data_IF_317243727879
#
_entry.id   IF_317243727879
#
_cell.length_a   1.000
_cell.length_b   1.000
_cell.length_c   1.000
_cell.angle_alpha   90.00
_cell.angle_beta   90.00
_cell.angle_gamma   90.00
#
_symmetry.space_group_name_H-M   'P 1'
#
loop_
_entity.id
_entity.type
_entity.pdbx_description
1 polymer ?
#
# COMPACT_ATOMS: atom_id res chain seq x y z
N UNK A 1 -10.17 -11.23 -0.95
CA UNK A 1 -9.39 -12.76 -1.40
C UNK A 1 -8.89 -12.31 -3.06
N UNK A 2 -8.14 -13.16 -3.23
CA UNK A 2 -8.57 -12.38 -4.87
C UNK A 2 -9.10 -13.75 -6.12
N UNK A 3 -9.18 -14.66 -5.10
CA UNK A 3 -9.88 -15.80 -5.95
C UNK A 3 -11.23 -16.32 -5.39
N UNK A 4 -12.27 -17.13 -6.54
CA UNK A 4 -13.39 -17.78 -6.20
C UNK A 4 -13.43 -18.73 -5.12
N UNK A 5 -12.31 -19.49 -5.27
CA UNK A 5 -12.03 -21.00 -4.38
C UNK A 5 -12.04 -20.58 -3.19
N UNK A 6 -11.19 -19.43 -2.58
CA UNK A 6 -10.99 -18.67 -1.41
C UNK A 6 -12.26 -18.12 -0.93
N UNK A 7 -13.27 -17.52 -1.58
CA UNK A 7 -14.06 -17.08 -0.95
C UNK A 7 -15.13 -18.28 -0.43
N UNK A 8 -15.37 -19.47 -1.04
CA UNK A 8 -16.21 -20.64 -1.54
C UNK A 8 -15.54 -21.47 0.05
N UNK A 9 -14.06 -21.30 -0.46
CA UNK A 9 -13.52 -22.33 1.10
C UNK A 9 -13.63 -21.47 2.50
N UNK A 10 -13.67 -20.13 2.42
CA UNK A 10 -13.85 -19.08 3.58
C UNK A 10 -15.16 -19.20 4.36
N UNK A 11 -16.01 -18.94 3.26
CA UNK A 11 -17.44 -19.54 3.55
C UNK A 11 -17.48 -20.64 4.37
N UNK A 12 -17.48 -21.41 3.71
CA UNK A 12 -17.70 -23.16 4.20
C UNK A 12 -16.93 -23.15 5.66
N UNK A 13 -15.97 -22.27 6.17
CA UNK A 13 -15.33 -22.24 7.19
C UNK A 13 -15.87 -21.47 8.39
N UNK A 14 -16.99 -20.77 7.71
CA UNK A 14 -17.88 -19.95 8.55
C UNK A 14 -17.56 -18.13 8.52
N UNK A 15 -16.69 -18.34 7.76
CA UNK A 15 -15.96 -16.18 7.18
C UNK A 15 -17.48 -16.14 5.89
N UNK A 16 -18.02 -15.96 6.77
CA UNK A 16 -19.23 -14.98 5.68
C UNK A 16 -19.32 -13.73 5.26
N UNK A 17 -18.37 -12.86 5.08
CA UNK A 17 -18.02 -11.12 5.05
C UNK A 17 -17.29 -11.83 3.94
N UNK A 18 -16.01 -12.85 2.82
CA UNK A 18 -15.18 -12.61 3.01
C UNK A 18 -16.21 -12.49 1.05
N UNK A 19 -15.14 -11.89 0.19
CA UNK A 19 -15.49 -10.94 -1.11
C UNK A 19 -14.01 -11.34 -1.93
N UNK A 20 -14.37 -11.54 -3.35
CA UNK A 20 -13.25 -11.41 -4.34
C UNK A 20 -13.27 -10.53 -5.59
N UNK A 21 -12.15 -10.33 -6.32
CA UNK A 21 -11.83 -9.79 -6.80
C UNK A 21 -12.20 -9.81 -8.17
N UNK A 22 -12.57 -11.47 -8.55
CA UNK A 22 -12.84 -12.20 -9.49
C UNK A 22 -11.42 -12.19 -10.47
N UNK A 23 -10.21 -12.31 -10.64
CA UNK A 23 -8.84 -12.13 -11.09
C UNK A 23 -8.73 -10.46 -11.73
N UNK A 24 -9.43 -9.91 -11.51
CA UNK A 24 -8.92 -8.62 -12.05
C UNK A 24 -8.25 -7.92 -10.19
N UNK A 25 -7.70 -7.04 -10.56
CA UNK A 25 -7.28 -6.13 -9.70
C UNK A 25 -8.01 -5.33 -9.03
N UNK A 26 -8.49 -4.98 -7.57
CA UNK A 26 -8.87 -4.03 -7.27
C UNK A 26 -9.05 -2.58 -8.02
N UNK A 27 -10.13 -1.97 -8.09
CA UNK A 27 -10.34 -0.80 -8.52
C UNK A 27 -10.86 0.17 -7.31
N UNK A 28 -10.58 1.51 -7.77
CA UNK A 28 -11.30 2.37 -7.25
C UNK A 28 -12.88 2.53 -7.24
N UNK A 29 -13.78 2.14 -7.92
CA UNK A 29 -15.14 1.79 -8.17
C UNK A 29 -15.44 0.76 -6.96
N UNK A 30 -14.49 -0.52 -7.04
CA UNK A 30 -14.65 -1.75 -6.37
C UNK A 30 -14.60 -1.23 -4.65
N UNK A 31 -13.61 -0.16 -4.50
CA UNK A 31 -13.76 0.66 -2.84
C UNK A 31 -14.57 1.10 -2.86
N UNK A 32 -15.11 2.26 -3.75
CA UNK A 32 -16.12 3.08 -3.48
C UNK A 32 -17.66 1.92 -2.94
N UNK A 33 -17.59 0.79 -3.83
CA UNK A 33 -19.02 0.04 -3.41
C UNK A 33 -18.70 -0.47 -1.81
N UNK A 34 -17.41 -0.92 -1.72
CA UNK A 34 -17.22 -1.43 -0.29
C UNK A 34 -17.84 -0.70 0.92
N UNK A 35 -17.18 0.40 0.45
CA UNK A 35 -17.69 1.79 1.72
C UNK A 35 -18.51 1.99 2.19
N UNK A 36 -19.79 1.62 1.20
CA UNK A 36 -21.06 1.87 1.39
C UNK A 36 -21.45 0.72 2.55
N UNK A 37 -21.02 -0.67 1.91
CA UNK A 37 -21.13 -1.76 3.54
C UNK A 37 -20.03 -1.71 4.50
N UNK A 38 -19.14 -1.42 4.89
CA UNK A 38 -18.57 -1.63 6.24
C UNK A 38 -17.39 -0.31 5.89
N UNK A 39 -16.76 -0.45 7.47
CA UNK A 39 -16.14 0.71 7.07
C UNK A 39 -14.33 0.29 7.65
N UNK A 40 -14.35 -0.99 7.69
CA UNK A 40 -13.04 -1.46 7.77
C UNK A 40 -12.83 -2.95 6.92
N UNK A 41 -11.68 -3.39 6.11
CA UNK A 41 -11.31 -3.96 5.02
C UNK A 41 -10.24 -4.71 5.85
N UNK A 42 -10.00 -6.32 5.07
CA UNK A 42 -9.23 -6.75 5.66
C UNK A 42 -8.63 -6.96 4.21
N UNK A 43 -7.63 -7.01 3.78
CA UNK A 43 -6.61 -7.57 2.73
C UNK A 43 -6.12 -8.80 2.95
N UNK A 44 -6.42 -9.99 2.06
CA UNK A 44 -5.86 -10.99 2.36
C UNK A 44 -5.30 -11.83 0.73
N UNK A 45 -4.18 -11.36 0.29
CA UNK A 45 -3.33 -11.88 -0.52
C UNK A 45 -2.88 -12.97 -0.83
N UNK A 46 -2.21 -13.64 -1.54
CA UNK A 46 -1.80 -14.87 -2.01
C UNK A 46 -0.19 -14.21 -0.98
N UNK A 47 0.98 -15.01 -0.76
CA UNK A 47 2.11 -14.86 0.15
C UNK A 47 3.01 -14.93 -0.42
N UNK A 48 3.12 -14.46 -2.02
CA UNK A 48 4.56 -14.75 -2.68
C UNK A 48 4.63 -13.30 -3.04
N UNK A 49 5.32 -12.97 -3.92
CA UNK A 49 5.95 -11.50 -4.51
C UNK A 49 5.43 -11.20 -5.09
N UNK A 50 4.33 -11.16 -6.12
CA UNK A 50 2.93 -10.81 -6.87
C UNK A 50 1.90 -10.48 -6.02
N UNK A 51 1.14 -11.39 -4.86
CA UNK A 51 0.52 -10.65 -3.75
C UNK A 51 0.96 -9.70 -2.69
N UNK A 52 2.41 -9.60 -2.70
CA UNK A 52 3.09 -8.28 -2.00
C UNK A 52 2.57 -7.14 -2.89
N UNK A 53 3.02 -7.07 -4.45
CA UNK A 53 2.79 -6.42 -4.92
C UNK A 53 1.36 -5.93 -5.51
N UNK A 54 0.21 -6.75 -5.77
CA UNK A 54 -0.95 -6.64 -5.28
C UNK A 54 -1.48 -5.94 -4.25
N UNK A 55 -0.86 -6.30 -2.76
CA UNK A 55 -1.14 -5.75 -1.99
C UNK A 55 -1.38 -3.96 -2.16
N UNK A 56 0.41 -3.92 -2.19
CA UNK A 56 1.14 -2.67 -2.32
C UNK A 56 -0.19 -1.69 -3.34
N UNK A 57 -0.36 -2.02 -4.53
CA UNK A 57 -0.85 -1.73 -5.12
C UNK A 57 -2.39 -1.20 -4.98
N UNK A 58 -3.38 -2.11 -4.02
CA UNK A 58 -4.52 -2.07 -3.70
C UNK A 58 -4.34 -0.98 -2.60
N UNK A 59 -3.71 -0.80 -1.48
CA UNK A 59 -3.46 0.30 -0.68
C UNK A 59 -3.50 1.41 -1.10
N UNK A 60 -2.61 1.23 -2.30
CA UNK A 60 -2.82 2.95 -2.71
C UNK A 60 -4.20 3.33 -3.67
N UNK A 61 -5.10 2.18 -3.82
CA UNK A 61 -6.38 2.55 -4.31
C UNK A 61 -7.07 3.05 -3.12
N UNK A 62 -7.17 2.16 -2.23
CA UNK A 62 -7.79 2.45 -0.66
C UNK A 62 -7.04 3.89 0.21
N UNK A 63 -6.05 4.47 -0.75
CA UNK A 63 -5.79 5.75 0.55
C UNK A 63 -6.86 6.89 0.42
N UNK A 64 -7.79 6.81 -0.43
CA UNK A 64 -8.67 8.04 -0.38
C UNK A 64 -10.18 7.23 -0.13
N UNK A 65 -10.03 6.25 0.12
CA UNK A 65 -11.31 5.49 0.88
C UNK A 65 -11.34 5.62 2.17
N UNK A 66 -13.16 5.90 2.88
CA UNK A 66 -13.28 6.11 3.52
C UNK A 66 -13.02 5.14 4.35
N UNK A 67 -12.13 4.18 4.28
CA UNK A 67 -12.21 2.36 5.24
C UNK A 67 -10.52 2.45 5.93
N UNK A 68 -11.23 1.99 7.08
CA UNK A 68 -9.89 1.02 7.92
C UNK A 68 -9.29 0.06 6.94
N UNK A 69 -8.48 0.00 6.92
CA UNK A 69 -7.45 -1.26 6.02
C UNK A 69 -6.79 -1.99 6.46
N UNK A 70 -6.75 -2.95 6.80
CA UNK A 70 -5.74 -4.33 7.50
C UNK A 70 -5.18 -5.07 6.31
N UNK A 71 -3.95 -5.49 6.93
CA UNK A 71 -3.72 -6.55 5.60
C UNK A 71 -3.43 -8.01 6.88
N UNK A 72 -3.82 -8.86 6.17
CA UNK A 72 -3.65 -10.28 7.25
C UNK A 72 -2.85 -11.05 6.16
N UNK A 73 -1.15 -11.05 6.75
CA UNK A 73 -0.24 -12.07 6.28
C UNK A 73 -0.36 -13.28 6.50
N UNK A 74 -0.56 -14.04 5.71
CA UNK A 74 -0.64 -15.78 6.06
C UNK A 74 0.74 -16.11 6.17
N UNK A 75 1.32 -16.57 7.46
CA UNK A 75 2.47 -17.48 7.96
C UNK A 75 3.06 -18.17 6.30
N UNK A 76 4.69 -18.19 6.52
CA UNK A 76 4.99 -18.37 5.64
C UNK A 76 5.30 -20.39 5.50
N UNK A 77 4.79 -21.05 4.46
CA UNK A 77 4.75 -22.47 4.09
C UNK A 77 5.98 -22.45 3.60
N UNK A 78 6.21 -23.52 4.07
CA UNK A 78 7.80 -24.36 3.04
C UNK A 78 7.71 -25.92 2.46
N UNK A 79 8.21 -26.25 1.85
CA UNK A 79 7.98 -27.78 1.36
C UNK A 79 9.05 -28.47 2.22
N UNK A 80 8.85 -29.92 1.92
CA UNK A 80 9.92 -30.86 2.37
C UNK A 80 11.71 -30.24 2.86
N UNK A 81 11.97 -29.69 1.45
CA UNK A 81 13.35 -29.22 1.05
C UNK A 81 13.56 -28.25 1.75
N UNK A 82 11.96 -27.25 2.81
CA UNK A 82 12.75 -26.30 3.33
C UNK A 82 12.84 -24.72 2.36
N UNK A 83 12.44 -25.02 0.71
CA UNK A 83 12.06 -23.79 0.22
C UNK A 83 10.22 -23.47 0.24
N UNK A 84 10.26 -21.74 0.13
CA UNK A 84 9.35 -21.37 0.33
C UNK A 84 8.03 -21.89 -0.57
N UNK A 85 6.75 -22.45 0.04
CA UNK A 85 5.96 -22.34 -1.14
C UNK A 85 4.24 -21.44 -0.55
N UNK A 86 4.37 -21.35 -2.29
CA UNK A 86 3.05 -20.02 -2.58
C UNK A 86 1.92 -20.81 -1.30
N UNK A 87 1.36 -19.94 -0.76
CA UNK A 87 -0.09 -20.23 0.41
C UNK A 87 -0.88 -19.11 0.13
N UNK A 88 -2.25 -19.40 -0.29
CA UNK A 88 -3.02 -19.05 -0.70
C UNK A 88 -4.36 -19.26 0.55
N UNK A 89 -5.36 -18.53 1.09
CA UNK A 89 -6.15 -18.19 2.11
C UNK A 89 -7.03 -20.08 1.86
N UNK A 90 -7.58 -20.43 0.71
CA UNK A 90 -8.06 -22.00 0.99
C UNK A 90 -7.13 -22.71 1.11
N UNK A 91 -5.75 -23.32 0.43
CA UNK A 91 -4.97 -24.14 1.10
C UNK A 91 -4.49 -23.66 2.78
N UNK A 92 -4.34 -22.48 3.13
CA UNK A 92 -4.51 -22.12 4.68
C UNK A 92 -5.48 -22.74 5.38
N UNK A 93 -6.84 -22.85 5.20
CA UNK A 93 -7.86 -22.91 5.99
C UNK A 93 -8.02 -24.45 5.52
N UNK A 94 -7.66 -24.94 4.64
CA UNK A 94 -7.55 -26.58 4.45
C UNK A 94 -6.61 -27.56 5.02
N UNK A 95 -5.81 -26.61 5.59
CA UNK A 95 -4.51 -27.14 6.22
C UNK A 95 -4.39 -27.24 7.32
N UNK A 96 -5.07 -25.94 8.01
CA UNK A 96 -4.76 -25.23 9.64
C UNK A 96 -6.21 -25.65 10.10
N UNK A 97 -7.50 -25.63 9.44
CA UNK A 97 -8.26 -25.11 10.02
C UNK A 97 -8.90 -23.58 10.35
N UNK A 98 -10.36 -23.87 10.36
CA UNK A 98 -10.91 -22.03 10.68
C UNK A 98 -10.44 -21.65 11.56
N UNK A 99 -9.79 -22.16 12.84
CA UNK A 99 -9.40 -21.35 14.10
C UNK A 99 -7.67 -20.91 13.88
N UNK A 100 -7.43 -21.43 13.21
CA UNK A 100 -5.57 -20.60 13.25
C UNK A 100 -6.26 -19.85 11.91
N UNK A 101 -7.17 -19.64 11.03
CA UNK A 101 -7.34 -18.55 10.20
C UNK A 101 -7.80 -17.16 10.88
N UNK A 102 -9.06 -17.61 12.08
CA UNK A 102 -9.32 -16.65 12.78
C UNK A 102 -8.53 -15.84 13.66
N UNK A 103 -6.93 -16.63 14.07
CA UNK A 103 -6.42 -16.15 15.09
C UNK A 103 -4.91 -14.97 13.98
N UNK A 104 -4.85 -15.75 12.75
CA UNK A 104 -4.27 -14.82 11.71
C UNK A 104 -5.12 -13.37 11.35
N UNK A 105 -6.79 -13.53 11.15
CA UNK A 105 -7.26 -12.09 11.18
C UNK A 105 -7.55 -11.04 12.11
N UNK A 106 -7.01 -11.94 13.20
CA UNK A 106 -7.35 -11.09 14.59
C UNK A 106 -5.84 -10.45 15.06
N UNK A 107 -5.08 -11.03 14.34
CA UNK A 107 -3.23 -10.30 14.73
C UNK A 107 -3.01 -9.29 13.10
N UNK A 108 -4.09 -9.36 12.22
CA UNK A 108 -3.50 -8.71 10.81
C UNK A 108 -3.34 -7.03 11.24
N UNK A 109 -2.58 -6.64 9.98
CA UNK A 109 -1.77 -5.41 10.80
C UNK A 109 -2.59 -4.64 10.23
N UNK A 110 -2.57 -3.04 10.65
CA UNK A 110 -2.77 -1.77 10.23
C UNK A 110 -2.47 -1.95 8.41
N UNK A 111 -2.63 -0.72 8.10
CA UNK A 111 -2.10 -1.11 6.39
C UNK A 111 -0.21 -0.12 6.89
N UNK A 112 -0.38 0.88 7.59
CA UNK A 112 0.80 1.40 7.85
C UNK A 112 2.07 0.72 8.74
N UNK A 113 1.78 -0.15 9.40
CA UNK A 113 2.25 -1.58 10.59
C UNK A 113 2.27 -2.27 9.06
N UNK A 114 2.14 -2.77 8.48
CA UNK A 114 2.16 -3.61 6.87
C UNK A 114 3.36 -3.10 6.27
N UNK A 115 3.29 -1.71 6.15
CA UNK A 115 4.05 -1.29 4.85
C UNK A 115 6.10 -0.87 5.98
N UNK A 116 5.36 -0.82 7.05
CA UNK A 116 7.41 -0.77 7.94
C UNK A 116 7.65 -1.98 8.07
N UNK A 117 6.61 -2.95 8.01
CA UNK A 117 7.31 -4.73 8.14
C UNK A 117 7.66 -5.23 6.98
N UNK A 118 7.30 -4.62 5.51
CA UNK A 118 7.60 -4.42 4.38
C UNK A 118 9.14 -4.47 4.43
N UNK A 119 9.24 -3.11 4.60
CA UNK A 119 10.32 -2.64 4.02
C UNK A 119 11.21 -2.77 4.85
N UNK A 120 11.31 -3.74 6.50
CA UNK A 120 12.06 -4.19 7.42
C UNK A 120 12.60 -5.27 6.60
N UNK A 121 11.44 -6.22 6.28
CA UNK A 121 11.59 -7.22 5.41
C UNK A 121 12.43 -7.14 4.28
N UNK A 122 12.48 -5.69 3.21
CA UNK A 122 12.96 -5.93 2.31
C UNK A 122 14.50 -5.61 2.21
N UNK A 123 15.00 -5.21 3.13
CA UNK A 123 16.41 -4.30 3.63
C UNK A 123 16.94 -5.33 4.83
N UNK A 124 18.42 -5.40 4.50
CA UNK A 124 18.89 -5.88 6.28
C UNK A 124 19.60 -4.98 7.19
N UNK A 125 18.55 -5.00 8.37
CA UNK A 125 19.11 -4.37 9.47
C UNK A 125 20.41 -4.50 9.93
N UNK A 126 21.01 -5.54 9.62
CA UNK A 126 22.31 -5.81 10.29
C UNK A 126 23.48 -5.20 9.91
N UNK A 127 23.56 -4.77 8.57
CA UNK A 127 24.73 -3.93 8.29
C UNK A 127 23.62 -2.51 7.73
N UNK A 128 24.92 -1.39 7.37
CA UNK A 128 24.70 -0.37 7.94
C UNK A 128 24.28 0.24 6.73
N UNK A 129 24.20 -0.26 5.31
CA UNK A 129 23.76 -0.28 3.85
C UNK A 129 22.28 -0.36 3.68
N UNK A 130 21.91 -1.53 4.58
CA UNK A 130 20.40 -1.98 4.71
C UNK A 130 19.96 -0.85 5.56
N UNK A 131 20.29 -0.59 6.63
CA UNK A 131 19.94 0.15 7.45
C UNK A 131 19.57 1.54 6.79
N UNK A 132 20.57 2.18 5.81
CA UNK A 132 20.38 3.56 5.98
C UNK A 132 19.27 3.45 4.71
N UNK A 133 19.17 1.88 3.59
CA UNK A 133 18.02 1.90 2.75
C UNK A 133 16.95 1.92 3.04
N UNK A 134 16.60 1.34 4.41
CA UNK A 134 15.19 0.85 5.40
C UNK A 134 15.20 2.33 5.14
N UNK A 135 15.55 3.50 6.15
CA UNK A 135 15.71 4.80 6.75
C UNK A 135 15.43 5.89 5.23
N UNK A 136 15.79 5.57 4.75
CA UNK A 136 15.24 6.54 3.26
C UNK A 136 13.59 6.36 2.64
N UNK A 137 13.65 4.96 2.89
CA UNK A 137 11.82 4.70 2.39
C UNK A 137 11.07 4.63 3.33
N UNK A 138 11.59 4.67 4.49
CA UNK A 138 10.83 4.65 5.36
C UNK A 138 10.34 6.15 6.01
N UNK A 139 11.66 7.27 5.95
CA UNK A 139 11.34 8.63 6.09
C UNK A 139 10.15 8.44 4.82
N UNK A 140 10.40 8.36 3.50
CA UNK A 140 9.03 8.39 2.36
C UNK A 140 8.05 8.42 2.63
N UNK A 141 7.78 6.98 3.62
CA UNK A 141 6.26 6.54 3.84
C UNK A 141 5.88 6.99 4.89
N UNK A 142 6.55 7.31 5.76
CA UNK A 142 5.81 8.49 7.31
C UNK A 142 5.50 9.66 6.63
N UNK A 143 6.14 9.98 5.95
CA UNK A 143 6.35 11.51 5.50
C UNK A 143 5.08 11.69 4.59
N UNK A 144 4.32 10.56 4.14
CA UNK A 144 3.33 10.80 3.47
C UNK A 144 1.93 10.72 4.21
N UNK A 145 2.16 10.31 5.29
CA UNK A 145 0.70 10.21 6.39
C UNK A 145 0.60 11.78 6.49
N UNK A 146 -0.85 12.16 6.60
CA UNK A 146 -1.60 13.26 7.15
C UNK A 146 -1.76 13.41 8.25
N UNK A 147 -2.02 12.65 9.34
CA UNK A 147 -1.87 12.72 10.42
C UNK A 147 -0.60 12.81 11.24
N UNK A 148 -0.13 14.29 11.76
CA UNK A 148 0.47 14.40 12.60
C UNK A 148 0.70 13.12 13.73
N UNK A 149 0.28 12.97 14.51
CA UNK A 149 -0.27 11.92 15.41
C UNK A 149 0.84 10.75 14.50
N UNK A 150 0.02 9.93 13.28
CA UNK A 150 0.47 9.34 12.78
C UNK A 150 1.51 9.18 12.48
N UNK A 151 2.47 10.10 11.89
CA UNK A 151 3.99 10.32 11.81
C UNK A 151 4.48 10.29 12.73
N UNK A 152 4.28 10.82 14.19
CA UNK A 152 5.00 10.56 15.68
C UNK A 152 5.22 8.96 15.83
N UNK A 153 3.62 7.97 15.83
CA UNK A 153 3.92 6.44 16.10
C UNK A 153 4.52 6.01 15.51
N UNK A 154 4.32 6.03 13.55
CA UNK A 154 4.76 5.06 12.88
C UNK A 154 6.54 5.65 12.66
N UNK A 155 6.82 6.66 12.80
CA UNK A 155 8.13 7.64 12.88
C UNK A 155 8.75 7.14 14.46
N UNK A 156 8.41 6.70 15.28
CA UNK A 156 8.46 5.85 16.42
C UNK A 156 9.17 4.43 16.14
N UNK A 157 8.54 3.86 16.09
CA UNK A 157 8.70 2.55 15.25
C UNK A 157 9.73 2.30 14.02
N UNK A 158 9.56 3.04 13.37
CA UNK A 158 10.67 3.17 12.20
C UNK A 158 12.19 3.83 12.76
N UNK A 159 12.07 4.33 14.26
CA UNK A 159 13.35 4.58 14.64
C UNK A 159 13.95 3.30 15.24
N UNK A 160 13.06 3.07 16.11
CA UNK A 160 13.48 1.95 16.99
C UNK A 160 14.08 0.38 16.16
N UNK A 161 13.33 0.67 15.19
CA UNK A 161 13.49 -0.55 14.11
C UNK A 161 14.92 -0.26 13.80
N UNK A 162 15.17 0.67 13.44
CA UNK A 162 16.85 1.21 12.73
C UNK A 162 17.90 0.97 13.72
N UNK A 163 17.09 1.62 15.13
CA UNK A 163 18.50 1.57 15.92
C UNK A 163 19.24 3.16 16.21
N UNK A 164 18.04 4.10 16.26
CA UNK A 164 18.45 5.57 15.69
C UNK A 164 17.45 5.97 16.85
N UNK A 165 17.37 7.29 17.26
CA UNK A 165 16.37 8.57 18.22
C UNK A 165 15.15 8.90 17.20
N UNK A 166 14.22 8.69 18.10
CA UNK A 166 12.89 9.24 17.25
C UNK A 166 13.00 10.61 16.53
N UNK A 167 13.68 11.63 17.41
CA UNK A 167 14.35 13.61 17.38
C UNK A 167 14.90 13.63 16.40
N UNK A 168 15.79 12.60 15.71
CA UNK A 168 16.72 12.59 14.58
C UNK A 168 15.52 11.95 13.22
N UNK A 169 15.38 10.62 13.20
CA UNK A 169 14.33 10.27 12.32
C UNK A 169 13.23 11.68 12.50
N UNK A 170 12.53 12.23 13.16
CA UNK A 170 11.39 13.20 12.72
C UNK A 170 12.29 14.23 12.31
N UNK A 171 12.86 14.78 12.45
CA UNK A 171 13.81 16.12 11.75
C UNK A 171 13.54 15.35 10.21
N UNK A 172 14.08 14.23 9.97
CA UNK A 172 14.36 13.90 9.00
C UNK A 172 12.89 13.74 8.03
N UNK A 173 11.87 13.29 8.45
CA UNK A 173 10.85 13.42 7.92
C UNK A 173 10.07 14.63 7.48
N UNK A 174 10.50 16.06 8.47
CA UNK A 174 10.13 17.20 8.15
C UNK A 174 10.88 17.77 7.33
N UNK A 175 12.23 18.01 6.81
CA UNK A 175 13.17 17.89 6.38
C UNK A 175 12.52 17.74 4.30
N UNK A 176 12.33 16.40 4.66
CA UNK A 176 11.62 15.52 3.03
C UNK A 176 10.68 16.05 3.02
N UNK A 177 9.26 16.27 3.80
CA UNK A 177 8.11 16.89 3.68
C UNK A 177 8.16 18.34 3.07
N UNK A 178 9.39 19.42 3.39
CA UNK A 178 9.93 20.79 3.29
C UNK A 178 10.47 20.79 2.06
N UNK A 179 11.48 19.89 1.43
CA UNK A 179 11.79 19.73 0.29
C UNK A 179 10.61 19.41 -0.65
N UNK A 180 9.59 18.55 -0.58
CA UNK A 180 8.63 17.84 -1.69
C UNK A 180 7.56 18.42 -1.52
N UNK A 181 7.30 19.37 -0.56
CA UNK A 181 6.47 20.88 -0.91
C UNK A 181 7.14 22.04 -1.48
N UNK A 182 8.82 22.13 -1.24
CA UNK A 182 9.35 22.91 -2.01
C UNK A 182 9.31 22.83 -3.92
N UNK A 183 9.48 21.61 -4.00
CA UNK A 183 9.89 20.90 -5.20
C UNK A 183 8.36 21.27 -6.10
N UNK A 184 7.58 21.06 -5.69
CA UNK A 184 6.09 20.84 -5.99
C UNK A 184 5.71 22.64 -6.49
N UNK A 185 5.94 23.02 -5.11
CA UNK A 185 5.83 24.98 -5.84
C UNK A 185 6.82 25.44 -6.85
N UNK A 186 7.82 24.77 -7.14
CA UNK A 186 8.87 24.94 -7.89
C UNK A 186 7.96 25.08 -9.43
N UNK A 187 7.30 23.38 -9.41
CA UNK A 187 7.61 22.89 -10.65
C UNK A 187 5.84 23.09 -11.23
N UNK A 188 4.67 24.09 -10.12
CA UNK A 188 3.76 24.63 -10.14
C UNK A 188 3.98 25.88 -10.68
N UNK A 189 4.95 26.55 -10.76
CA UNK A 189 5.47 27.94 -10.81
C UNK A 189 6.34 28.06 -12.37
N UNK A 190 6.97 26.76 -12.90
CA UNK A 190 7.63 26.42 -13.91
C UNK A 190 6.25 26.33 -14.99
N UNK A 191 5.14 25.54 -14.26
CA UNK A 191 3.91 25.30 -15.61
C UNK A 191 3.55 26.35 -15.51
N UNK A 192 3.04 27.49 -14.91
CA UNK A 192 2.53 28.47 -14.68
C UNK A 192 3.44 29.71 -15.72
N UNK A 193 4.89 29.68 -15.69
CA UNK A 193 5.67 30.40 -16.46
C UNK A 193 5.69 30.09 -18.00
N UNK A 194 5.53 28.96 -18.05
CA UNK A 194 5.56 28.19 -19.47
C UNK A 194 4.13 28.57 -20.41
N UNK A 195 4.57 29.84 -21.52
CA UNK A 195 3.48 30.18 -22.64
C UNK A 195 2.84 29.44 -23.50
N UNK A 196 1.34 30.01 -23.21
CA UNK A 196 0.75 29.00 -24.14
C UNK A 196 0.87 28.98 -25.64
N UNK A 197 2.51 29.32 -26.03
CA UNK A 197 2.86 29.00 -26.97
C UNK A 197 3.10 27.76 -27.70
N UNK A 198 3.36 26.77 -26.64
CA UNK A 198 3.60 25.61 -26.90
C UNK A 198 2.64 24.27 -26.87
N UNK A 199 1.57 24.63 -27.40
CA UNK A 199 0.57 23.89 -27.80
C UNK A 199 1.15 23.17 -28.82
N UNK A 200 0.90 21.79 -28.86
CA UNK A 200 1.37 21.08 -30.01
C UNK A 200 0.46 21.44 -31.42
N UNK A 201 1.52 21.17 -32.72
CA UNK A 201 1.10 22.20 -34.36
C UNK A 201 -0.43 21.69 -34.00
N UNK A 202 -0.87 20.40 -33.80
CA UNK A 202 -2.27 19.98 -33.92
C UNK A 202 -3.58 20.68 -33.20
N UNK A 203 -2.75 21.52 -31.97
CA UNK A 203 -4.05 22.28 -31.45
C UNK A 203 -4.23 23.81 -31.82
N UNK A 204 -2.92 24.54 -32.41
CA UNK A 204 -3.28 25.27 -33.25
C UNK A 204 -3.81 25.75 -34.76
N UNK A 205 -3.80 24.19 -35.25
CA UNK A 205 -4.81 24.20 -36.67
C UNK A 205 -6.35 24.24 -35.89
N UNK A 206 -6.36 23.19 -35.14
CA UNK A 206 -7.80 23.69 -34.69
C UNK A 206 -8.30 24.53 -34.32
N UNK A 207 -7.71 25.23 -33.49
CA UNK A 207 -8.15 26.90 -33.52
C UNK A 207 -7.91 27.81 -34.19
N UNK A 208 -7.30 27.83 -35.49
CA UNK A 208 -7.49 28.40 -36.54
C UNK A 208 -8.83 28.05 -38.08
N UNK A 209 -8.94 26.36 -37.68
CA UNK A 209 -10.25 26.57 -38.39
C UNK A 209 -11.82 26.91 -37.73
N UNK A 210 -10.97 27.02 -36.13
CA UNK A 210 -13.02 27.39 -35.46
C UNK A 210 -12.64 29.26 -35.59
N UNK A 211 -12.00 29.95 -35.85
CA UNK A 211 -12.09 31.27 -36.47
C UNK A 211 -12.14 31.13 -37.59
N UNK A 212 -12.07 30.73 -38.62
CA UNK A 212 -12.81 30.71 -40.05
C UNK A 212 -14.06 30.16 -40.44
N UNK A 213 -14.68 29.58 -39.43
CA UNK A 213 -15.93 29.09 -39.37
C UNK A 213 -17.38 29.98 -38.83
N UNK A 214 -16.29 30.85 -38.13
CA UNK A 214 -17.44 31.97 -37.48
C UNK A 214 -17.26 33.47 -38.65
#
# INVERSE_FOLDING_TARGET
>A
VEGNIDVITLHQAGFDNVVATMGTALTEEHARILARYTKELVLCYDNDAAGKQSTDRVLNILKNANLNVRVLQLPNAYDAEGKPIKQDPDDFVKKFGPAAFEKCLNGSAGQNDYRLETLQQKHSLADEEGRMAFLKEAVETVAALQSPIEREIYGNKAAAAAGISAGAFAQEVERFRKNRAWQARKKQARRELTPAAQLQPRERELRYENLRSA
#
